data_IF_324067378685
#
_entry.id   IF_324067378685
#
_cell.length_a   1.000
_cell.length_b   1.000
_cell.length_c   1.000
_cell.angle_alpha   90.00
_cell.angle_beta   90.00
_cell.angle_gamma   90.00
#
_symmetry.space_group_name_H-M   'P 1'
#
loop_
_entity.id
_entity.type
_entity.pdbx_description
1 polymer ?
#
# COMPACT_ATOMS: atom_id res chain seq x y z
N UNK A 1 -18.15 33.06 49.28
CA UNK A 1 -17.09 32.85 48.76
C UNK A 1 -16.37 31.24 49.07
N UNK A 2 -16.43 31.37 50.79
CA UNK A 2 -15.56 30.27 50.76
C UNK A 2 -16.16 28.64 50.95
N UNK A 3 -17.58 28.60 51.02
CA UNK A 3 -18.07 27.57 50.61
C UNK A 3 -17.64 26.55 49.18
N UNK A 4 -18.06 27.55 48.24
CA UNK A 4 -17.50 27.42 46.97
C UNK A 4 -16.21 26.47 46.69
N UNK A 5 -15.37 27.07 47.57
CA UNK A 5 -13.94 26.84 47.24
C UNK A 5 -13.75 25.36 48.38
N UNK A 6 -14.19 25.48 49.64
CA UNK A 6 -14.44 23.85 49.91
C UNK A 6 -14.77 22.62 49.36
N UNK A 7 -15.67 22.72 48.69
CA UNK A 7 -16.36 21.78 47.68
C UNK A 7 -15.90 21.81 46.43
N UNK A 8 -15.37 22.59 46.02
CA UNK A 8 -14.04 22.12 44.55
C UNK A 8 -12.68 21.45 45.42
N UNK A 9 -12.25 21.97 46.58
CA UNK A 9 -11.45 21.13 46.79
C UNK A 9 -11.44 19.85 47.38
N UNK A 10 -12.42 19.48 47.77
CA UNK A 10 -12.82 18.19 48.24
C UNK A 10 -13.62 17.64 47.27
N UNK A 11 -14.04 17.76 45.50
CA UNK A 11 -14.09 17.44 44.22
C UNK A 11 -12.82 16.75 43.81
N UNK A 12 -11.78 17.62 43.68
CA UNK A 12 -10.51 17.28 43.14
C UNK A 12 -9.44 16.74 44.00
N UNK A 13 -9.82 16.75 44.94
CA UNK A 13 -9.29 15.59 46.05
C UNK A 13 -9.76 13.83 45.79
N UNK A 14 -10.97 13.99 45.56
CA UNK A 14 -12.00 12.47 45.20
C UNK A 14 -10.93 12.30 43.97
N UNK A 15 -11.27 13.16 42.73
CA UNK A 15 -11.02 13.09 41.62
C UNK A 15 -9.07 12.53 41.64
N UNK A 16 -8.24 13.04 42.23
CA UNK A 16 -7.16 12.98 42.45
C UNK A 16 -7.10 11.29 42.99
N UNK A 17 -7.64 10.84 43.76
CA UNK A 17 -7.59 9.82 44.86
C UNK A 17 -8.14 8.39 43.51
N UNK A 18 -9.23 8.55 43.39
CA UNK A 18 -9.67 7.86 42.03
C UNK A 18 -8.87 7.66 40.53
N UNK A 19 -8.04 9.25 40.40
CA UNK A 19 -6.97 8.41 39.09
C UNK A 19 -5.95 7.64 39.86
N UNK A 20 -5.36 8.41 40.91
CA UNK A 20 -4.09 7.22 41.21
C UNK A 20 -4.86 5.56 41.89
N UNK A 21 -5.90 5.91 42.34
CA UNK A 21 -5.99 3.96 42.73
C UNK A 21 -6.06 3.30 40.83
N UNK A 22 -6.60 3.96 40.47
CA UNK A 22 -7.16 3.42 38.75
C UNK A 22 -5.94 3.76 38.48
N UNK A 23 -4.49 4.24 38.35
CA UNK A 23 -3.53 3.87 37.81
C UNK A 23 -2.92 2.93 38.22
N UNK A 24 -3.16 3.05 40.00
CA UNK A 24 -2.19 1.65 40.57
C UNK A 24 -2.48 0.69 40.13
N UNK A 25 -4.63 0.25 39.75
CA UNK A 25 -5.15 -0.93 39.63
C UNK A 25 -4.32 -1.49 38.09
N UNK A 26 -4.31 -0.22 37.13
CA UNK A 26 -3.69 -0.17 35.56
C UNK A 26 -2.19 -1.31 35.46
N UNK A 27 -1.76 -0.65 36.71
CA UNK A 27 -0.21 -1.33 36.75
C UNK A 27 0.06 -2.31 37.37
N UNK A 28 -0.98 -2.58 38.35
CA UNK A 28 -0.80 -4.29 38.65
C UNK A 28 -2.16 -5.61 37.93
N UNK A 29 -2.89 -5.31 37.65
CA UNK A 29 -3.80 -5.82 36.83
C UNK A 29 -3.73 -5.51 35.01
N UNK A 30 -2.74 -4.85 34.28
CA UNK A 30 -3.73 -4.17 33.46
C UNK A 30 -2.88 -5.29 32.26
N UNK A 31 -1.86 -5.76 32.77
CA UNK A 31 -0.86 -6.24 31.81
C UNK A 31 -1.24 -7.34 31.59
N UNK A 32 -1.96 -8.31 32.43
CA UNK A 32 -2.40 -9.56 32.58
C UNK A 32 -3.69 -9.75 31.86
N UNK A 33 -4.28 -8.68 32.19
CA UNK A 33 -5.66 -8.79 31.47
C UNK A 33 -5.58 -8.30 29.83
N UNK A 34 -4.97 -7.30 29.40
CA UNK A 34 -4.24 -7.06 27.93
C UNK A 34 -3.86 -8.18 26.93
N UNK A 35 -3.16 -9.30 27.34
CA UNK A 35 -1.88 -10.27 27.37
C UNK A 35 -3.44 -11.19 27.21
N UNK A 36 -3.61 -11.65 27.90
CA UNK A 36 -5.11 -12.30 28.02
C UNK A 36 -6.15 -12.57 27.04
N UNK A 37 -6.70 -10.94 27.02
CA UNK A 37 -7.64 -10.96 26.26
C UNK A 37 -7.04 -10.76 24.82
N UNK A 38 -5.40 -10.44 24.43
CA UNK A 38 -5.07 -10.36 22.64
C UNK A 38 -5.16 -12.11 22.67
N UNK A 39 -4.68 -12.84 23.40
CA UNK A 39 -4.79 -14.19 23.41
C UNK A 39 -5.69 -15.16 22.92
N UNK A 40 -6.73 -14.76 23.47
CA UNK A 40 -8.34 -15.28 23.73
C UNK A 40 -9.11 -15.20 22.33
N UNK A 41 -8.42 -13.38 21.74
CA UNK A 41 -8.66 -13.15 20.62
C UNK A 41 -8.37 -13.41 19.30
N UNK A 42 -7.11 -13.87 19.48
CA UNK A 42 -6.58 -14.31 18.44
C UNK A 42 -5.48 -15.65 18.41
N UNK A 43 -5.50 -16.93 19.52
CA UNK A 43 -5.21 -17.51 19.79
C UNK A 43 -3.50 -17.73 19.75
N UNK A 44 -2.90 -16.15 19.69
CA UNK A 44 -1.39 -16.29 19.34
C UNK A 44 -0.98 -15.69 20.60
N UNK A 45 0.14 -16.54 21.81
CA UNK A 45 1.07 -15.71 22.63
C UNK A 45 1.17 -14.47 22.75
N UNK A 46 0.53 -13.50 23.45
CA UNK A 46 1.10 -11.69 23.67
C UNK A 46 2.13 -11.28 24.69
N UNK A 47 2.55 -10.56 24.37
CA UNK A 47 3.84 -10.69 25.58
C UNK A 47 3.45 -8.61 25.53
N UNK A 48 3.38 -8.11 26.95
CA UNK A 48 3.80 -6.78 27.16
C UNK A 48 4.51 -6.00 28.11
N UNK A 49 5.67 -5.08 27.88
CA UNK A 49 6.91 -4.67 28.48
C UNK A 49 6.13 -3.67 29.71
N UNK A 50 5.38 -3.67 29.44
CA UNK A 50 4.55 -2.29 30.53
C UNK A 50 3.26 -1.84 30.00
N UNK A 51 2.47 -1.20 30.69
CA UNK A 51 1.20 -0.53 30.94
C UNK A 51 1.06 0.58 31.80
N UNK A 52 0.49 1.87 31.08
CA UNK A 52 -0.11 2.76 31.78
C UNK A 52 -1.27 3.34 31.98
N UNK A 53 -1.42 4.27 33.10
CA UNK A 53 -2.50 5.44 32.58
C UNK A 53 -2.14 6.86 32.69
N UNK A 54 -2.39 7.29 31.91
CA UNK A 54 -2.07 8.98 31.78
C UNK A 54 -3.09 9.68 31.81
N UNK A 55 -2.61 11.34 32.60
CA UNK A 55 -4.21 12.44 31.83
C UNK A 55 -4.69 12.51 30.81
N UNK A 56 -5.76 12.83 30.58
CA UNK A 56 -7.12 12.57 31.52
C UNK A 56 -7.45 10.98 32.04
N UNK A 57 -7.33 10.26 30.69
CA UNK A 57 -7.42 8.21 31.03
C UNK A 57 -6.45 7.82 29.73
N UNK A 58 -5.90 8.40 29.11
CA UNK A 58 -4.96 7.95 28.36
C UNK A 58 -4.41 6.47 29.13
N UNK A 59 -4.73 5.19 28.13
CA UNK A 59 -3.99 4.38 28.03
C UNK A 59 -3.25 3.96 27.46
N UNK A 60 -1.77 3.49 27.61
CA UNK A 60 -0.77 3.58 26.81
C UNK A 60 0.28 2.28 27.41
N UNK A 61 -0.08 1.52 26.09
CA UNK A 61 0.96 -0.21 26.04
C UNK A 61 2.46 -0.49 25.24
N UNK A 62 3.22 -0.24 25.86
CA UNK A 62 4.50 -0.45 25.57
C UNK A 62 5.26 -2.03 25.43
N UNK A 63 6.41 -2.08 24.05
CA UNK A 63 6.52 -3.33 23.55
C UNK A 63 5.63 -4.24 23.25
N UNK A 64 4.62 -4.16 23.23
CA UNK A 64 3.45 -5.11 22.48
C UNK A 64 4.54 -5.79 21.47
N UNK A 65 4.11 -7.45 21.61
CA UNK A 65 4.84 -8.29 20.69
C UNK A 65 2.97 -9.34 20.59
N UNK A 66 3.03 -10.16 19.50
CA UNK A 66 2.08 -11.15 19.51
C UNK A 66 2.30 -12.17 18.14
N UNK A 67 3.19 -13.16 19.18
CA UNK A 67 3.66 -13.91 18.03
C UNK A 67 4.86 -13.44 17.30
N UNK A 68 5.04 -14.07 15.92
CA UNK A 68 5.73 -13.30 15.02
C UNK A 68 5.24 -12.38 13.90
N UNK A 69 3.47 -12.24 14.58
CA UNK A 69 3.05 -11.28 13.53
C UNK A 69 2.85 -9.83 13.71
N UNK A 70 2.82 -9.46 14.78
CA UNK A 70 2.63 -7.51 15.32
C UNK A 70 4.05 -8.01 16.49
N UNK A 71 4.16 -6.82 16.09
CA UNK A 71 5.27 -5.48 17.25
C UNK A 71 4.74 -4.44 17.54
N UNK A 72 4.80 -3.74 18.25
CA UNK A 72 4.77 -2.05 18.30
C UNK A 72 4.99 -1.92 19.91
N UNK A 73 6.42 -0.54 19.71
CA UNK A 73 6.73 -0.08 20.22
C UNK A 73 5.82 0.48 21.30
N UNK A 74 4.87 1.77 21.36
CA UNK A 74 3.73 1.46 22.15
C UNK A 74 2.33 1.75 21.13
N UNK A 75 1.44 1.41 22.20
CA UNK A 75 0.03 1.90 21.37
C UNK A 75 -0.30 2.44 22.55
N UNK A 76 -1.58 3.61 22.39
CA UNK A 76 -2.01 4.60 23.17
C UNK A 76 -3.75 4.57 22.28
N UNK A 77 -4.51 4.66 23.22
CA UNK A 77 -5.46 4.40 23.18
C UNK A 77 -6.29 5.78 24.64
N UNK A 78 -7.12 6.97 23.82
CA UNK A 78 -7.47 8.04 24.73
C UNK A 78 -8.98 7.83 24.78
N UNK A 79 -9.65 7.53 25.75
CA UNK A 79 -11.06 7.58 25.76
C UNK A 79 -11.62 8.89 25.54
N UNK A 80 -12.91 9.68 25.18
CA UNK A 80 -13.66 10.63 25.46
C UNK A 80 -14.33 9.90 26.74
N UNK A 81 -14.35 11.18 27.65
CA UNK A 81 -15.07 11.12 28.93
C UNK A 81 -16.14 11.23 28.75
N UNK A 82 -16.76 12.26 28.11
CA UNK A 82 -18.36 12.54 27.95
C UNK A 82 -18.78 11.42 27.22
N UNK A 83 -18.72 11.09 26.57
CA UNK A 83 -18.97 9.65 25.12
C UNK A 83 -19.11 9.12 26.46
N UNK A 84 -18.24 8.69 26.91
CA UNK A 84 -18.29 7.16 28.35
C UNK A 84 -19.41 7.86 29.18
N UNK A 85 -19.50 8.63 29.76
CA UNK A 85 -20.43 8.83 30.65
C UNK A 85 -21.65 9.17 30.17
N UNK A 86 -21.43 9.38 28.57
CA UNK A 86 -23.27 9.30 27.87
C UNK A 86 -23.60 7.76 27.32
N UNK A 87 -22.80 6.52 28.25
CA UNK A 87 -22.97 5.61 27.60
C UNK A 87 -22.11 4.83 26.25
N UNK A 88 -21.24 5.96 25.41
CA UNK A 88 -20.71 5.78 24.24
C UNK A 88 -19.46 5.34 24.31
N UNK A 89 -19.02 4.39 23.43
CA UNK A 89 -17.63 4.13 23.37
C UNK A 89 -17.29 5.27 22.73
N UNK A 90 -16.45 6.54 22.97
CA UNK A 90 -15.83 7.13 21.77
C UNK A 90 -14.67 6.98 22.20
N UNK A 91 -13.48 7.03 21.41
CA UNK A 91 -11.87 7.01 21.35
C UNK A 91 -11.76 8.28 20.72
N UNK A 92 -10.98 9.40 21.45
CA UNK A 92 -10.34 10.62 20.93
C UNK A 92 -8.90 10.59 20.36
N UNK A 93 -8.48 9.23 20.07
CA UNK A 93 -7.41 8.96 19.44
C UNK A 93 -7.00 7.56 20.06
N UNK A 94 -6.53 6.69 18.97
CA UNK A 94 -5.85 5.69 19.03
C UNK A 94 -4.30 5.77 18.31
N UNK A 95 -3.30 5.74 18.62
CA UNK A 95 -1.99 5.72 18.42
C UNK A 95 -1.22 5.01 18.20
N UNK A 96 -0.64 4.18 16.98
CA UNK A 96 0.41 3.00 17.23
C UNK A 96 1.96 3.32 16.61
N UNK A 97 2.90 3.46 17.26
CA UNK A 97 4.25 3.91 17.15
C UNK A 97 4.98 3.03 17.03
N UNK A 98 5.61 3.37 15.74
CA UNK A 98 6.49 1.89 15.34
C UNK A 98 6.19 0.01 15.32
N UNK A 99 5.19 0.05 14.71
CA UNK A 99 4.17 -1.05 14.49
C UNK A 99 4.90 -2.00 13.64
N UNK A 100 5.60 -3.19 14.00
CA UNK A 100 6.06 -3.89 12.71
C UNK A 100 5.07 -5.20 12.58
N UNK A 101 4.90 -5.48 11.42
CA UNK A 101 3.80 -6.66 10.92
C UNK A 101 4.24 -7.53 9.98
N UNK A 102 4.07 -8.37 9.85
CA UNK A 102 5.21 -9.44 9.28
C UNK A 102 3.98 -10.45 8.53
N UNK A 103 3.52 -10.25 7.30
CA UNK A 103 2.44 -11.28 6.64
C UNK A 103 3.14 -12.53 5.75
N UNK A 104 2.88 -13.41 5.59
CA UNK A 104 3.08 -14.69 4.73
C UNK A 104 1.77 -15.15 4.55
N UNK A 105 1.77 -15.20 3.32
CA UNK A 105 1.40 -16.21 1.96
C UNK A 105 1.84 -17.27 1.64
N UNK A 106 1.45 -18.13 2.25
CA UNK A 106 1.90 -19.78 1.63
C UNK A 106 1.61 -20.32 0.03
N UNK A 107 2.41 -21.05 -0.14
CA UNK A 107 2.10 -21.86 -1.35
C UNK A 107 0.62 -22.12 -2.13
N UNK A 108 -0.45 -22.50 -1.13
CA UNK A 108 -1.82 -22.60 -1.34
C UNK A 108 -2.48 -21.82 -1.19
N UNK A 109 -1.68 -20.09 -0.95
CA UNK A 109 -2.61 -18.79 -1.07
C UNK A 109 -3.13 -18.35 0.52
N UNK A 110 -2.71 -19.20 2.05
CA UNK A 110 -3.47 -19.20 2.87
C UNK A 110 -2.49 -18.01 3.60
N UNK A 111 -2.96 -16.91 4.74
CA UNK A 111 -1.77 -16.17 5.13
C UNK A 111 -1.79 -16.76 6.60
N UNK A 112 -0.46 -16.56 6.98
CA UNK A 112 0.03 -16.69 8.19
C UNK A 112 -0.97 -16.58 9.78
N UNK A 113 -1.80 -15.56 9.36
CA UNK A 113 -2.19 -14.81 10.52
C UNK A 113 -4.20 -15.13 10.23
N UNK A 114 -5.20 -15.29 11.02
CA UNK A 114 -6.55 -16.16 11.44
C UNK A 114 -7.44 -14.61 11.19
N UNK A 115 -8.38 -14.59 10.84
CA UNK A 115 -9.19 -13.69 11.48
C UNK A 115 -10.48 -13.80 12.57
N UNK A 116 -10.04 -12.51 13.49
CA UNK A 116 -10.75 -12.90 14.76
C UNK A 116 -12.54 -13.17 13.96
N UNK A 117 -12.78 -14.55 14.78
CA UNK A 117 -14.46 -14.88 14.23
C UNK A 117 -15.27 -14.08 15.71
N UNK A 118 -15.65 -12.74 15.14
CA UNK A 118 -16.47 -12.14 16.02
C UNK A 118 -18.17 -12.87 16.30
N UNK A 119 -17.85 -12.99 17.65
CA UNK A 119 -19.09 -13.43 17.82
C UNK A 119 -20.08 -12.31 18.24
N UNK A 120 -21.39 -12.48 17.72
CA UNK A 120 -22.53 -11.25 18.03
C UNK A 120 -22.63 -10.14 17.50
N UNK A 121 -23.88 -9.07 17.47
CA UNK A 121 -23.34 -7.67 17.09
C UNK A 121 -21.98 -6.55 17.76
N UNK A 122 -21.30 -6.03 16.59
CA UNK A 122 -19.54 -5.74 17.13
C UNK A 122 -20.50 -4.26 18.44
N UNK A 123 -19.42 -3.58 19.38
CA UNK A 123 -19.83 -2.65 19.76
C UNK A 123 -19.81 -1.38 18.69
N UNK A 124 -20.51 -0.09 19.00
CA UNK A 124 -20.53 0.86 18.48
C UNK A 124 -19.61 1.48 18.77
N UNK A 125 -18.06 1.49 18.24
CA UNK A 125 -16.73 2.50 18.52
C UNK A 125 -17.00 3.87 17.83
N UNK A 126 -16.61 5.40 18.25
CA UNK A 126 -16.29 6.11 17.42
C UNK A 126 -15.21 6.57 17.29
N UNK A 127 -14.19 6.51 16.37
CA UNK A 127 -13.04 6.92 16.71
C UNK A 127 -12.77 8.09 16.04
N UNK A 128 -12.00 9.39 16.59
CA UNK A 128 -11.97 10.36 16.28
C UNK A 128 -10.86 10.95 15.54
N UNK A 129 -9.63 10.01 15.60
CA UNK A 129 -8.45 9.65 15.13
C UNK A 129 -7.55 8.30 15.62
N UNK A 130 -7.44 7.81 14.36
CA UNK A 130 -6.22 7.08 13.91
C UNK A 130 -4.91 7.48 13.49
N UNK A 131 -3.98 6.91 14.49
CA UNK A 131 -2.37 7.40 13.90
C UNK A 131 -1.36 6.52 13.98
N UNK A 132 -0.94 6.27 12.86
CA UNK A 132 0.10 5.16 12.78
C UNK A 132 1.91 5.68 12.89
N UNK A 133 2.96 6.14 13.35
CA UNK A 133 4.11 6.58 13.31
C UNK A 133 5.27 5.44 13.19
N UNK A 134 5.69 5.59 12.03
CA UNK A 134 6.92 4.85 11.28
C UNK A 134 6.48 3.54 11.68
N UNK A 135 5.37 2.92 10.79
CA UNK A 135 5.30 1.20 10.95
C UNK A 135 6.13 1.00 10.18
N UNK A 136 6.36 -0.27 9.41
CA UNK A 136 7.20 -1.29 9.06
C UNK A 136 5.92 -2.40 8.74
N UNK A 137 6.29 -2.88 7.35
CA UNK A 137 5.56 -4.08 7.43
C UNK A 137 6.15 -5.17 6.15
N UNK A 138 5.83 -6.43 6.39
CA UNK A 138 7.04 -7.10 5.29
C UNK A 138 5.38 -8.27 4.91
N UNK A 139 5.86 -8.27 3.73
CA UNK A 139 4.82 -9.08 2.91
C UNK A 139 5.83 -10.39 2.17
N UNK A 140 5.57 -11.33 2.79
CA UNK A 140 6.51 -12.89 1.94
C UNK A 140 5.21 -13.47 0.58
N UNK A 141 5.62 -13.65 -0.25
CA UNK A 141 4.27 -14.18 -0.84
C UNK A 141 5.06 -15.69 -1.82
N UNK A 142 4.92 -16.53 -0.96
CA UNK A 142 5.46 -18.33 -1.42
C UNK A 142 4.73 -18.89 -2.68
N UNK A 143 3.42 -17.99 -3.51
CA UNK A 143 3.09 -18.54 -4.27
C UNK A 143 3.56 -17.98 -5.47
N UNK A 144 4.17 -16.90 -5.23
CA UNK A 144 4.89 -16.23 -6.86
C UNK A 144 6.11 -17.03 -6.62
N UNK A 145 6.77 -17.00 -5.96
CA UNK A 145 8.10 -18.16 -5.43
C UNK A 145 8.41 -18.96 -4.47
N UNK A 146 8.42 -20.27 -4.56
CA UNK A 146 8.56 -21.33 -4.01
C UNK A 146 9.46 -21.22 -2.32
N UNK A 147 10.75 -20.20 -2.64
CA UNK A 147 11.40 -19.55 -1.62
C UNK A 147 10.58 -18.32 -0.69
N UNK A 148 9.98 -17.70 -1.29
CA UNK A 148 9.10 -16.57 -0.89
C UNK A 148 9.56 -15.42 -1.43
N UNK A 149 8.65 -14.65 -2.29
CA UNK A 149 9.21 -13.38 -2.73
C UNK A 149 8.69 -12.28 -1.45
N UNK A 150 9.73 -11.42 -1.06
CA UNK A 150 9.50 -10.63 0.04
C UNK A 150 9.71 -9.13 -0.62
N UNK A 151 8.66 -8.00 0.04
CA UNK A 151 8.48 -6.74 -0.10
C UNK A 151 8.11 -6.08 1.24
N UNK A 152 8.91 -5.09 1.63
CA UNK A 152 8.62 -4.57 2.82
C UNK A 152 7.87 -2.88 2.05
N UNK A 153 7.28 -2.57 3.46
CA UNK A 153 7.18 -1.36 3.88
C UNK A 153 7.88 -0.51 4.65
N UNK A 154 8.93 0.24 4.98
CA UNK A 154 9.17 1.01 6.01
C UNK A 154 8.77 2.63 6.26
N UNK A 155 8.85 3.21 7.23
CA UNK A 155 8.47 4.53 7.38
C UNK A 155 6.78 4.68 7.22
N UNK A 156 6.03 3.71 7.67
CA UNK A 156 4.77 3.89 6.94
C UNK A 156 4.12 4.93 8.66
N UNK A 157 3.48 6.02 8.17
CA UNK A 157 2.71 7.23 8.36
C UNK A 157 1.16 6.96 7.80
N UNK A 158 0.02 6.64 8.92
CA UNK A 158 -1.06 6.91 8.73
C UNK A 158 -1.51 7.78 9.44
N UNK A 159 -2.42 8.80 9.18
CA UNK A 159 -3.83 9.40 9.87
C UNK A 159 -4.70 9.28 9.06
N UNK A 160 -5.93 8.95 10.28
CA UNK A 160 -7.03 8.51 9.85
C UNK A 160 -8.40 9.23 10.65
N UNK A 161 -8.95 10.35 10.19
CA UNK A 161 -10.19 11.02 11.56
C UNK A 161 -11.73 10.60 11.15
N UNK A 162 -12.49 10.58 12.27
CA UNK A 162 -14.06 10.46 12.08
C UNK A 162 -14.12 8.84 11.45
N UNK A 163 -13.58 8.04 11.63
CA UNK A 163 -13.97 6.47 11.83
C UNK A 163 -15.16 6.02 13.02
N UNK A 164 -16.43 5.13 12.29
CA UNK A 164 -17.06 4.84 13.51
C UNK A 164 -16.87 3.13 13.04
N UNK A 165 -17.04 2.28 13.97
CA UNK A 165 -17.56 0.91 13.78
C UNK A 165 -18.55 0.30 14.39
N UNK A 166 -19.53 -0.29 13.59
CA UNK A 166 -19.61 -0.45 12.58
C UNK A 166 -19.55 0.76 11.86
N UNK A 167 -19.39 0.90 10.62
CA UNK A 167 -19.04 1.85 9.33
C UNK A 167 -20.53 2.55 9.29
N UNK A 168 -20.77 4.30 9.14
CA UNK A 168 -22.17 4.96 9.14
C UNK A 168 -21.03 6.30 8.11
N UNK A 169 -22.57 6.75 7.89
CA UNK A 169 -22.02 8.12 7.21
C UNK A 169 -21.64 8.77 7.63
N UNK A 170 -19.80 8.97 7.46
CA UNK A 170 -19.01 9.84 7.52
C UNK A 170 -18.34 9.93 6.98
N UNK A 171 -17.60 11.32 6.50
CA UNK A 171 -16.58 11.74 5.74
C UNK A 171 -15.51 11.40 6.51
N UNK A 172 -15.00 10.05 6.90
CA UNK A 172 -13.51 9.64 7.11
C UNK A 172 -12.56 10.31 6.12
N UNK A 173 -11.72 11.35 6.55
CA UNK A 173 -10.14 11.88 5.85
C UNK A 173 -9.04 10.81 6.52
N UNK A 174 -8.36 10.66 4.96
CA UNK A 174 -6.99 10.02 5.37
C UNK A 174 -5.80 10.57 4.61
N UNK A 175 -4.75 10.28 5.67
CA UNK A 175 -3.41 10.63 5.05
C UNK A 175 -2.74 9.73 4.94
N UNK A 176 -1.69 9.14 3.86
CA UNK A 176 -1.24 7.54 4.05
C UNK A 176 0.45 7.72 3.40
N UNK A 177 1.26 7.77 3.81
CA UNK A 177 2.14 7.71 3.51
C UNK A 177 3.86 6.16 4.01
N UNK A 178 4.23 5.88 2.88
CA UNK A 178 5.40 4.46 3.26
C UNK A 178 6.18 4.76 2.08
N UNK A 179 7.20 4.12 2.84
CA UNK A 179 8.45 3.90 1.50
C UNK A 179 8.68 2.13 1.17
N UNK A 180 8.66 1.68 -0.04
CA UNK A 180 9.13 0.62 -0.11
C UNK A 180 10.02 0.46 -0.66
N UNK A 181 10.95 -0.70 0.00
CA UNK A 181 11.67 -1.21 0.47
C UNK A 181 11.93 -2.81 0.20
N UNK A 182 13.13 -3.30 -0.46
CA UNK A 182 13.69 -5.32 -0.19
C UNK A 182 13.72 -5.19 0.92
N UNK A 183 14.08 -6.93 1.20
CA UNK A 183 14.38 -7.02 2.68
C UNK A 183 15.58 -6.88 2.95
N UNK A 184 16.95 -6.28 2.20
CA UNK A 184 18.04 -5.54 2.50
C UNK A 184 17.77 -3.83 2.60
N UNK A 185 16.37 -3.33 2.53
CA UNK A 185 16.50 -2.08 3.11
C UNK A 185 16.71 -1.07 1.99
N UNK A 186 17.11 -1.31 0.66
CA UNK A 186 17.12 -1.06 -1.00
C UNK A 186 15.43 -0.32 -1.10
N UNK A 187 15.40 0.92 -1.14
CA UNK A 187 14.86 1.67 -1.67
C UNK A 187 14.21 1.43 -3.14
N UNK A 188 12.52 1.05 -3.10
CA UNK A 188 12.10 0.57 -4.20
C UNK A 188 10.94 1.59 -4.63
N UNK A 189 10.61 2.23 -4.07
CA UNK A 189 9.95 3.33 -4.44
C UNK A 189 9.26 3.97 -2.61
N UNK A 190 8.38 5.25 -3.56
CA UNK A 190 7.42 6.24 -2.43
C UNK A 190 5.70 5.77 -2.81
N UNK A 191 5.18 5.56 -1.54
CA UNK A 191 3.95 5.16 -2.13
C UNK A 191 2.99 6.58 -0.74
N UNK A 192 2.28 7.22 -1.43
CA UNK A 192 1.11 8.36 -0.51
C UNK A 192 0.04 8.06 -0.93
N UNK A 193 -1.41 8.55 -0.46
CA UNK A 193 -2.63 8.11 -0.54
C UNK A 193 -3.34 9.07 0.38
N UNK A 194 -3.86 10.08 -0.15
CA UNK A 194 -4.87 11.20 0.89
C UNK A 194 -6.44 11.16 0.25
N UNK A 195 -7.04 11.73 0.70
CA UNK A 195 -8.69 11.76 0.69
C UNK A 195 -9.20 11.99 2.09
N UNK A 196 -10.73 12.00 1.10
CA UNK A 196 -11.97 11.67 2.11
C UNK A 196 -12.55 10.09 1.31
N UNK A 197 -13.45 9.25 2.66
CA UNK A 197 -14.41 8.00 2.17
C UNK A 197 -15.45 8.39 3.35
N UNK A 198 -16.78 7.87 2.74
CA UNK A 198 -17.50 7.86 3.52
C UNK A 198 -18.29 6.60 2.98
N UNK A 199 -17.87 5.63 3.79
CA UNK A 199 -18.21 3.89 3.30
C UNK A 199 -19.93 3.80 3.05
N UNK A 200 -20.81 4.61 3.91
CA UNK A 200 -22.27 4.10 3.70
C UNK A 200 -22.85 4.46 2.29
N UNK A 201 -22.47 6.18 1.73
CA UNK A 201 -22.89 6.13 0.39
C UNK A 201 -21.81 6.07 -0.51
N UNK A 202 -21.03 4.98 -0.09
CA UNK A 202 -19.81 4.53 -0.95
C UNK A 202 -19.77 6.05 -1.69
N UNK A 203 -18.99 6.89 -1.06
CA UNK A 203 -18.32 8.32 -1.64
C UNK A 203 -16.83 8.67 -1.44
N UNK A 204 -16.20 9.05 -2.40
CA UNK A 204 -14.68 9.33 -2.27
C UNK A 204 -13.97 9.98 -3.58
N UNK A 205 -13.26 10.86 -2.44
CA UNK A 205 -12.56 11.89 -3.24
C UNK A 205 -10.90 11.48 -2.83
N UNK A 206 -10.03 10.76 -3.36
CA UNK A 206 -8.88 10.80 -2.94
C UNK A 206 -7.28 10.52 -4.42
N UNK A 207 -6.17 10.73 -3.44
CA UNK A 207 -5.33 11.15 -4.65
C UNK A 207 -4.23 9.83 -4.18
N UNK A 208 -3.95 9.48 -5.11
CA UNK A 208 -2.67 7.99 -4.83
C UNK A 208 -1.93 8.79 -5.77
N UNK A 209 -0.92 8.29 -5.05
CA UNK A 209 0.86 8.36 -5.37
C UNK A 209 2.01 7.55 -5.36
N UNK A 210 2.15 7.03 -6.45
CA UNK A 210 3.64 6.50 -6.36
C UNK A 210 4.76 6.70 -7.34
N UNK A 211 5.65 6.79 -6.48
CA UNK A 211 6.68 7.46 -7.05
C UNK A 211 8.11 7.11 -7.05
N UNK A 212 9.33 6.81 -8.29
CA UNK A 212 10.57 6.18 -8.66
C UNK A 212 10.19 4.45 -8.27
N UNK A 213 9.09 4.21 -8.52
CA UNK A 213 8.66 2.87 -7.99
C UNK A 213 9.87 1.71 -8.98
N UNK A 214 10.29 0.85 -8.82
CA UNK A 214 11.60 0.17 -9.44
C UNK A 214 10.91 -1.42 -9.71
N UNK A 215 10.31 -1.15 -11.05
CA UNK A 215 9.70 -1.45 -11.71
C UNK A 215 10.43 -3.06 -11.84
N UNK A 216 11.91 -3.60 -11.78
CA UNK A 216 12.59 -4.38 -12.25
C UNK A 216 12.37 -5.36 -10.96
N UNK A 217 12.38 -5.01 -9.96
CA UNK A 217 12.10 -5.98 -8.22
C UNK A 217 11.25 -6.88 -8.50
N UNK A 218 9.97 -6.48 -9.34
CA UNK A 218 8.47 -7.44 -9.15
C UNK A 218 8.32 -7.88 -10.60
N UNK A 219 9.77 -8.10 -11.22
CA UNK A 219 9.68 -9.28 -12.30
C UNK A 219 8.72 -10.45 -12.13
N UNK A 220 8.75 -11.43 -10.74
CA UNK A 220 8.21 -12.07 -11.04
C UNK A 220 6.92 -12.24 -10.76
N UNK A 221 5.95 -10.73 -10.85
CA UNK A 221 4.33 -10.64 -10.77
C UNK A 221 3.95 -10.35 -12.19
N UNK A 222 4.94 -9.16 -13.26
CA UNK A 222 4.19 -9.06 -14.23
C UNK A 222 5.02 -10.49 -15.56
N UNK A 223 5.82 -10.92 -15.25
CA UNK A 223 6.34 -11.85 -16.23
C UNK A 223 7.07 -11.09 -17.48
N UNK A 224 6.41 -11.27 -18.27
CA UNK A 224 5.91 -10.80 -20.25
C UNK A 224 5.48 -9.95 -19.98
N UNK A 225 4.50 -9.93 -19.34
CA UNK A 225 3.17 -8.71 -19.34
C UNK A 225 4.26 -7.51 -19.78
N UNK A 226 5.00 -6.46 -18.92
CA UNK A 226 5.53 -5.46 -19.32
C UNK A 226 6.85 -5.96 -20.65
N UNK A 227 7.84 -6.46 -20.65
CA UNK A 227 8.85 -6.83 -21.43
C UNK A 227 9.50 -8.32 -21.44
N UNK A 228 8.90 -9.12 -22.68
CA UNK A 228 9.81 -10.16 -22.87
C UNK A 228 11.50 -9.87 -23.02
N UNK A 229 11.81 -9.03 -22.97
CA UNK A 229 13.52 -9.36 -22.49
C UNK A 229 13.51 -8.55 -21.23
N UNK A 230 14.33 -9.50 -20.55
CA UNK A 230 14.82 -9.32 -19.22
C UNK A 230 15.44 -7.90 -18.91
N UNK A 231 14.50 -7.16 -18.38
CA UNK A 231 14.87 -5.48 -17.61
C UNK A 231 16.11 -5.49 -16.78
N UNK A 232 16.78 -4.70 -16.85
CA UNK A 232 18.13 -4.61 -16.07
C UNK A 232 17.72 -3.08 -15.20
N UNK A 233 16.89 -1.92 -15.96
CA UNK A 233 16.72 -0.80 -15.12
C UNK A 233 15.45 -0.45 -15.54
N UNK A 234 13.93 0.18 -15.00
CA UNK A 234 13.30 0.74 -14.88
C UNK A 234 12.33 1.34 -13.98
N UNK A 235 11.70 2.38 -14.14
CA UNK A 235 10.97 3.66 -12.74
C UNK A 235 9.77 3.56 -13.30
N UNK A 236 8.73 3.52 -12.38
CA UNK A 236 7.17 3.84 -12.58
C UNK A 236 7.02 4.73 -11.62
N UNK A 237 6.25 6.37 -11.98
CA UNK A 237 5.13 6.82 -11.17
C UNK A 237 3.86 6.55 -11.99
N UNK A 238 2.82 6.70 -10.91
CA UNK A 238 1.71 6.72 -10.54
C UNK A 238 1.03 8.04 -10.38
N UNK A 239 0.38 8.40 -10.95
CA UNK A 239 -0.88 9.47 -10.08
C UNK A 239 -2.01 9.30 -10.61
N UNK A 240 -2.81 9.13 -9.55
CA UNK A 240 -4.51 9.25 -10.01
C UNK A 240 -5.26 10.07 -9.22
N UNK A 241 -6.13 10.35 -9.49
CA UNK A 241 -7.31 10.60 -8.71
C UNK A 241 -8.62 9.82 -8.86
N UNK A 242 -9.20 9.37 -7.67
CA UNK A 242 -9.85 8.30 -7.52
C UNK A 242 -11.16 9.25 -7.04
N UNK A 243 -12.49 8.84 -7.74
CA UNK A 243 -13.50 9.78 -7.70
C UNK A 243 -14.98 8.65 -7.58
N UNK A 244 -15.28 8.62 -6.30
CA UNK A 244 -16.60 7.82 -6.14
C UNK A 244 -17.66 8.44 -5.74
N UNK A 245 -19.03 8.03 -6.32
CA UNK A 245 -20.43 8.70 -5.90
C UNK A 245 -21.40 7.42 -5.93
N UNK A 246 -22.06 7.23 -4.89
CA UNK A 246 -22.76 5.81 -5.00
C UNK A 246 -21.74 4.60 -5.63
N UNK A 247 -21.07 4.52 -4.98
CA UNK A 247 -19.95 3.59 -5.52
C UNK A 247 -19.63 3.23 -6.65
N UNK A 248 -20.33 4.24 -7.65
CA UNK A 248 -19.36 4.63 -8.73
C UNK A 248 -18.02 5.12 -8.81
N UNK A 249 -17.20 4.23 -8.99
CA UNK A 249 -15.54 4.51 -9.04
C UNK A 249 -15.01 5.24 -10.21
N UNK A 250 -15.05 6.60 -10.57
CA UNK A 250 -13.61 6.62 -11.34
C UNK A 250 -12.51 7.21 -11.42
N UNK A 251 -11.50 6.50 -12.14
CA UNK A 251 -9.94 6.50 -12.20
C UNK A 251 -9.58 7.32 -13.16
N UNK A 252 -8.61 8.32 -12.56
CA UNK A 252 -7.88 9.34 -13.87
C UNK A 252 -6.32 9.24 -13.63
N UNK A 253 -5.62 8.11 -14.36
CA UNK A 253 -4.47 8.36 -14.03
C UNK A 253 -3.31 8.19 -14.95
N UNK A 254 -2.57 9.11 -14.51
CA UNK A 254 -0.98 9.45 -14.85
C UNK A 254 0.04 8.45 -14.73
N UNK A 255 0.30 7.50 -16.24
CA UNK A 255 1.51 6.72 -15.60
C UNK A 255 2.56 7.39 -16.16
N UNK A 256 4.05 6.84 -15.84
CA UNK A 256 4.99 7.30 -16.02
C UNK A 256 6.19 6.65 -16.28
N UNK A 257 6.56 5.27 -17.11
CA UNK A 257 7.61 4.48 -16.99
C UNK A 257 9.00 5.25 -17.72
N UNK A 258 9.99 4.97 -16.98
CA UNK A 258 11.23 5.55 -17.90
C UNK A 258 12.77 4.83 -17.12
N UNK A 259 13.47 5.34 -18.15
CA UNK A 259 15.03 4.54 -17.83
C UNK A 259 14.92 3.08 -17.61
N UNK A 260 14.22 2.52 -18.56
CA UNK A 260 14.54 1.42 -19.30
C UNK A 260 15.55 1.21 -19.59
N UNK A 261 16.29 -0.11 -19.36
CA UNK A 261 16.89 -0.80 -19.80
C UNK A 261 17.01 -1.81 -19.73
N UNK A 262 17.82 -2.90 -21.12
CA UNK A 262 17.75 -4.45 -21.25
C UNK A 262 18.52 -5.21 -21.25
N UNK A 263 18.86 -6.36 -21.05
CA UNK A 263 20.16 -7.07 -21.36
C UNK A 263 20.82 -7.04 -22.56
N UNK A 264 21.83 -6.58 -22.87
CA UNK A 264 22.24 -6.59 -24.07
C UNK A 264 22.00 -8.28 -24.97
N UNK A 265 21.74 -8.80 -25.98
CA UNK A 265 21.20 -9.59 -26.59
C UNK A 265 22.88 -10.19 -26.97
N UNK A 266 23.44 -10.75 -25.94
CA UNK A 266 24.54 -11.90 -26.71
C UNK A 266 24.36 -12.17 -27.61
N UNK A 267 24.63 -11.87 -28.62
CA UNK A 267 24.91 -13.09 -30.33
C UNK A 267 24.01 -14.33 -30.23
N UNK A 268 23.35 -13.91 -30.83
CA UNK A 268 22.09 -15.32 -31.02
C UNK A 268 23.21 -16.60 -31.73
N UNK A 269 23.20 -17.83 -31.00
CA UNK A 269 23.58 -18.74 -30.74
C UNK A 269 23.60 -18.99 -32.41
N UNK A 270 24.38 -19.55 -33.39
CA UNK A 270 25.00 -19.26 -34.96
C UNK A 270 23.32 -20.72 -35.08
N UNK A 271 22.22 -20.07 -36.34
CA UNK A 271 21.13 -20.69 -36.12
C UNK A 271 19.73 -20.47 -35.76
N UNK A 272 19.47 -19.44 -34.47
CA UNK A 272 18.57 -18.96 -34.03
C UNK A 272 18.07 -17.42 -34.83
N UNK A 273 16.93 -17.39 -35.52
CA UNK A 273 16.49 -16.46 -36.20
C UNK A 273 16.25 -15.26 -34.61
N UNK A 274 16.84 -14.10 -34.50
CA UNK A 274 15.96 -13.16 -33.92
C UNK A 274 14.56 -13.30 -33.99
N UNK A 275 13.75 -13.72 -32.96
CA UNK A 275 12.27 -13.79 -32.82
C UNK A 275 11.70 -12.19 -33.30
N UNK A 276 10.99 -11.83 -34.70
CA UNK A 276 10.62 -10.79 -34.74
C UNK A 276 9.08 -10.38 -34.55
N UNK A 277 9.13 -10.13 -33.48
CA UNK A 277 7.63 -10.28 -32.44
C UNK A 277 7.20 -8.45 -32.37
N UNK A 278 6.85 -7.74 -33.61
CA UNK A 278 6.46 -6.95 -33.25
C UNK A 278 5.26 -6.67 -32.12
N UNK A 279 4.51 -7.64 -31.46
CA UNK A 279 4.38 -6.96 -30.23
C UNK A 279 5.47 -6.77 -28.91
N UNK A 280 6.61 -7.80 -28.97
CA UNK A 280 7.84 -7.44 -28.32
C UNK A 280 8.26 -6.46 -28.25
N UNK A 281 8.48 -5.39 -28.87
CA UNK A 281 8.67 -4.31 -28.96
C UNK A 281 7.95 -2.95 -29.17
N UNK A 282 6.58 -3.45 -28.74
CA UNK A 282 5.58 -2.37 -28.69
C UNK A 282 6.13 -1.44 -27.75
N UNK A 283 6.68 -1.76 -26.59
CA UNK A 283 7.02 -0.41 -25.32
C UNK A 283 8.20 0.86 -26.08
N UNK A 284 8.64 -0.07 -27.05
CA UNK A 284 10.04 0.67 -27.58
C UNK A 284 9.16 1.83 -28.98
N UNK A 285 8.11 0.98 -29.43
CA UNK A 285 7.44 2.00 -30.23
C UNK A 285 6.13 2.84 -29.35
N UNK A 286 6.50 3.02 -28.14
CA UNK A 286 5.45 4.17 -27.66
C UNK A 286 6.50 4.76 -26.27
N UNK A 287 7.53 4.53 -26.44
CA UNK A 287 8.48 5.28 -25.66
C UNK A 287 8.46 6.81 -26.23
N UNK A 288 8.94 8.01 -25.87
CA UNK A 288 9.85 8.75 -26.57
C UNK A 288 11.17 8.45 -26.88
N UNK A 289 11.58 9.55 -27.39
CA UNK A 289 13.45 9.04 -27.82
C UNK A 289 14.46 8.99 -26.85
N UNK A 290 13.77 9.49 -25.56
CA UNK A 290 14.63 9.29 -24.63
C UNK A 290 14.20 7.86 -23.49
N UNK A 291 13.31 7.00 -24.39
CA UNK A 291 12.99 5.89 -23.58
C UNK A 291 11.91 5.72 -22.67
N UNK A 292 11.27 6.88 -22.91
CA UNK A 292 10.13 7.23 -21.48
C UNK A 292 8.74 7.25 -22.00
N UNK A 293 7.89 6.29 -21.39
CA UNK A 293 6.72 6.06 -21.47
C UNK A 293 5.44 6.74 -20.74
N UNK A 294 5.08 8.05 -21.63
CA UNK A 294 3.85 8.42 -20.12
C UNK A 294 2.65 8.63 -20.81
N UNK A 295 1.32 7.84 -20.16
CA UNK A 295 0.42 7.41 -20.54
C UNK A 295 -0.91 8.37 -19.55
N UNK A 296 -1.62 8.72 -20.61
CA UNK A 296 -2.45 8.95 -19.76
C UNK A 296 -4.11 8.24 -19.76
N UNK A 297 -4.76 7.65 -18.89
CA UNK A 297 -6.23 7.09 -18.96
C UNK A 297 -7.36 7.04 -17.83
N UNK A 298 -8.41 6.77 -18.31
CA UNK A 298 -9.52 6.45 -17.35
C UNK A 298 -10.31 5.52 -17.21
N UNK A 299 -10.48 4.97 -16.36
CA UNK A 299 -11.52 3.76 -15.90
C UNK A 299 -12.91 4.08 -15.13
N UNK A 300 -13.62 3.56 -15.39
CA UNK A 300 -14.71 2.93 -14.16
C UNK A 300 -14.64 2.00 -14.11
N UNK A 301 -14.98 1.41 -12.56
CA UNK A 301 -15.36 0.25 -12.00
C UNK A 301 -15.95 0.55 -10.63
N UNK A 302 -16.10 -0.20 -9.39
CA UNK A 302 -17.04 -0.05 -8.04
C UNK A 302 -16.01 0.19 -6.92
N UNK A 303 -16.30 0.99 -6.19
CA UNK A 303 -15.26 1.61 -5.16
C UNK A 303 -15.47 0.32 -4.21
N UNK A 304 -16.68 -0.64 -4.01
CA UNK A 304 -16.89 -1.88 -3.21
C UNK A 304 -15.94 -3.22 -3.82
N UNK A 305 -16.27 -3.25 -5.31
CA UNK A 305 -15.85 -4.31 -5.78
C UNK A 305 -14.99 -3.74 -7.11
N UNK A 306 -13.70 -3.09 -6.79
CA UNK A 306 -12.51 -3.41 -8.20
C UNK A 306 -12.87 -4.06 -8.67
N UNK A 307 -12.85 -4.16 -9.72
CA UNK A 307 -12.79 -4.83 -10.84
C UNK A 307 -12.09 -4.28 -12.36
N UNK A 308 -11.26 -4.56 -13.00
CA UNK A 308 -10.64 -4.33 -13.88
C UNK A 308 -10.21 -5.43 -14.98
N UNK A 309 -10.60 -6.23 -16.02
CA UNK A 309 -9.73 -7.12 -16.52
C UNK A 309 -8.70 -6.81 -17.44
N UNK A 310 -7.62 -7.80 -17.73
CA UNK A 310 -6.36 -8.13 -18.19
C UNK A 310 -6.15 -7.05 -19.74
N UNK A 311 -7.20 -7.55 -20.32
CA UNK A 311 -7.35 -7.51 -21.70
C UNK A 311 -8.14 -5.96 -21.68
N UNK A 312 -8.84 -5.37 -20.79
CA UNK A 312 -9.16 -3.83 -20.48
C UNK A 312 -7.43 -2.87 -20.13
N UNK A 313 -7.03 -3.58 -19.48
CA UNK A 313 -6.09 -2.71 -19.17
C UNK A 313 -4.91 -2.98 -20.55
N UNK A 314 -4.84 -3.90 -20.52
CA UNK A 314 -4.19 -3.24 -22.16
C UNK A 314 -4.53 -2.86 -23.66
N UNK A 315 -5.52 -2.79 -23.37
CA UNK A 315 -6.77 -2.00 -24.57
C UNK A 315 -6.88 -0.62 -23.76
N UNK A 316 -6.67 -0.29 -22.74
CA UNK A 316 -6.29 1.29 -22.15
C UNK A 316 -5.04 2.02 -22.33
N UNK A 317 -3.75 1.09 -21.81
CA UNK A 317 -2.54 1.09 -22.33
C UNK A 317 -2.00 1.53 -23.80
N UNK A 318 -2.87 0.16 -24.74
CA UNK A 318 -3.08 0.60 -26.05
C UNK A 318 -3.22 1.64 -26.63
N UNK A 319 -4.17 2.19 -25.70
CA UNK A 319 -5.09 3.50 -26.43
C UNK A 319 -4.54 4.57 -26.44
N UNK A 320 -3.91 4.90 -24.89
CA UNK A 320 -2.94 5.81 -24.98
C UNK A 320 -1.95 6.07 -25.34
N UNK A 321 -1.20 4.74 -25.48
CA UNK A 321 -0.04 4.95 -26.23
C UNK A 321 -0.20 5.41 -27.54
N UNK A 322 -1.16 4.79 -28.04
CA UNK A 322 -1.42 5.53 -30.01
C UNK A 322 -1.43 7.05 -29.69
N UNK A 323 -2.09 7.29 -29.01
CA UNK A 323 -2.53 8.72 -28.78
C UNK A 323 -1.00 9.31 -28.37
N UNK A 324 -0.44 8.84 -27.39
CA UNK A 324 0.83 9.86 -26.78
C UNK A 324 1.88 9.42 -28.48
N UNK A 325 1.78 8.74 -28.74
CA UNK A 325 2.60 8.44 -30.52
C UNK A 325 2.14 9.47 -31.50
N UNK A 326 0.44 9.45 -31.45
CA UNK A 326 0.11 10.70 -32.12
C UNK A 326 0.44 11.95 -32.54
N UNK A 327 0.59 11.99 -30.69
CA UNK A 327 1.33 13.86 -29.99
C UNK A 327 2.79 14.38 -30.80
N UNK A 328 3.70 13.24 -30.83
CA UNK A 328 4.88 13.10 -31.00
C UNK A 328 5.16 14.04 -32.45
N UNK A 329 5.79 14.49 -32.56
CA UNK A 329 6.72 15.31 -33.86
C UNK A 329 6.97 14.30 -34.78
N UNK A 330 5.88 14.64 -36.25
CA UNK A 330 6.28 13.71 -37.12
C UNK A 330 7.54 12.86 -37.64
N UNK A 331 8.92 13.98 -37.58
CA UNK A 331 9.81 13.75 -38.04
C UNK A 331 10.49 12.59 -36.96
N UNK A 332 10.30 12.77 -35.92
CA UNK A 332 10.54 12.05 -34.61
C UNK A 332 10.21 10.74 -35.36
N UNK A 333 8.79 10.32 -35.54
CA UNK A 333 8.39 8.78 -35.64
C UNK A 333 8.97 8.88 -37.11
N UNK A 334 8.97 9.58 -38.31
CA UNK A 334 9.91 9.19 -39.26
C UNK A 334 11.25 8.68 -38.88
N UNK A 335 11.91 9.24 -38.15
CA UNK A 335 13.30 8.92 -37.53
C UNK A 335 13.11 7.31 -36.71
N UNK A 336 12.24 7.11 -35.99
CA UNK A 336 11.91 5.71 -35.45
C UNK A 336 11.74 5.04 -36.39
N UNK A 337 10.71 5.27 -36.91
CA UNK A 337 10.08 3.93 -38.35
C UNK A 337 11.48 3.91 -38.86
N UNK A 338 12.20 4.48 -39.41
CA UNK A 338 13.64 4.65 -40.44
C UNK A 338 14.48 3.70 -39.29
N UNK A 339 14.67 4.11 -38.77
CA UNK A 339 15.83 3.20 -37.36
C UNK A 339 15.35 2.08 -37.68
N UNK A 340 14.34 1.54 -37.00
CA UNK A 340 13.60 0.29 -36.76
C UNK A 340 13.80 -0.47 -38.16
N UNK A 341 13.59 0.47 -39.13
CA UNK A 341 13.30 -0.51 -41.05
C UNK A 341 14.63 -0.55 -41.38
N UNK A 342 16.19 0.02 -40.60
CA UNK A 342 17.51 -0.05 -40.63
C UNK A 342 17.73 -1.72 -39.81
N UNK A 343 16.88 -1.38 -39.00
CA UNK A 343 17.42 -2.93 -37.96
C UNK A 343 17.11 -4.19 -38.42
N UNK A 344 15.78 -4.02 -39.25
CA UNK A 344 15.44 -4.76 -39.96
C UNK A 344 16.29 -5.23 -41.54
N UNK A 345 16.71 -4.18 -41.72
CA UNK A 345 17.72 -4.56 -43.21
C UNK A 345 19.36 -4.57 -43.14
N UNK A 346 19.61 -4.20 -41.41
CA UNK A 346 20.44 -4.90 -41.14
C UNK A 346 20.32 -6.58 -40.79
N UNK A 347 19.36 -6.65 -40.47
CA UNK A 347 19.05 -8.02 -39.91
C UNK A 347 18.70 -8.95 -41.32
N UNK A 348 17.96 -8.38 -42.22
CA UNK A 348 18.03 -8.98 -43.61
C UNK A 348 19.39 -9.24 -44.06
N UNK A 349 20.63 -8.63 -43.99
CA UNK A 349 21.67 -8.54 -44.56
C UNK A 349 22.22 -9.84 -43.47
N UNK A 350 22.39 -10.12 -42.48
CA UNK A 350 22.65 -10.85 -41.70
C UNK A 350 22.41 -11.81 -42.22
N UNK A 351 21.07 -12.33 -42.63
CA UNK A 351 20.07 -13.51 -42.52
C UNK A 351 21.19 -13.70 -43.61
N UNK A 352 20.89 -12.80 -45.34
CA UNK A 352 21.73 -12.92 -46.52
C UNK A 352 23.13 -13.93 -46.47
N UNK A 353 23.93 -13.48 -45.37
CA UNK A 353 25.65 -13.59 -45.35
C UNK A 353 25.28 -15.20 -44.59
N UNK A 354 24.40 -15.14 -43.48
CA UNK A 354 24.52 -16.91 -42.93
C UNK A 354 24.23 -17.82 -44.20
N UNK A 355 23.12 -17.94 -45.12
CA UNK A 355 22.73 -18.50 -45.87
C UNK A 355 23.33 -18.14 -47.68
N UNK A 356 24.37 -17.47 -47.63
CA UNK A 356 25.71 -17.91 -48.64
C UNK A 356 26.84 -18.63 -47.72
N UNK A 357 26.88 -18.82 -46.47
CA UNK A 357 28.23 -19.12 -45.79
C UNK A 357 27.85 -20.42 -45.31
N UNK A 358 26.62 -21.13 -45.77
CA UNK A 358 26.78 -22.41 -45.39
C UNK A 358 26.48 -23.18 -46.93
N UNK A 359 27.94 -24.42 -46.62
CA UNK A 359 28.00 -25.06 -47.98
C UNK A 359 26.72 -26.11 -48.68
#
# INVERSE_FOLDING_TARGET
MKLGKKILITVLIIVVVIFLSLSLLVALFGKKLVESQIEKNLGMKATIGGISLGLPLRLSVSKLEIGDLLKAERISVSPNLLGFLAGKVVLDGLTIVEPVINIEQSAGGKLNFTLPQQKGKPPEVYLTGLNVKNGKATFVDKKVLPQGFAVALDTINIDISKVMIPPTSLNAKFNMSARLIDPVSKKLGDIAFKGFIDFCPKDMDAVFQLRDFNVVYFAPYYGDFISTRKLLSGKLDIASNLKAKNDDLDVATNFRLYGLTYVSQETSVEGELPSLDLAKNALDLFTDKQGNLALEFNFKTKLTSPSISVSEIKKMILSAAAKNLASQNPQDLIDKVVDTVKQFEGFGKQMKDIFKKSP
#
